data_IF_317691213937
#
_entry.id   IF_317691213937
#
_cell.length_a   1.000
_cell.length_b   1.000
_cell.length_c   1.000
_cell.angle_alpha   90.00
_cell.angle_beta   90.00
_cell.angle_gamma   90.00
#
_symmetry.space_group_name_H-M   'P 1'
#
loop_
_entity.id
_entity.type
_entity.pdbx_description
1 polymer ?
#
# COMPACT_ATOMS: atom_id res chain seq x y z
N UNK A 1 13.20 21.35 -21.90
CA UNK A 1 14.03 20.61 -20.16
C UNK A 1 15.39 20.27 -21.04
N UNK A 2 16.39 20.90 -21.31
CA UNK A 2 18.30 21.02 -21.50
C UNK A 2 18.68 19.93 -20.60
N UNK A 3 18.21 20.11 -18.82
CA UNK A 3 19.17 19.52 -17.69
C UNK A 3 17.96 18.73 -16.68
N UNK A 4 17.95 17.54 -16.41
CA UNK A 4 17.18 17.09 -15.28
C UNK A 4 17.23 17.85 -14.02
N UNK A 5 18.08 19.21 -14.21
CA UNK A 5 18.67 20.30 -12.74
C UNK A 5 17.13 20.99 -13.09
N UNK A 6 16.33 21.54 -14.12
CA UNK A 6 15.42 22.04 -14.46
C UNK A 6 14.00 21.71 -13.79
N UNK A 7 13.75 20.33 -13.30
CA UNK A 7 12.61 19.85 -12.96
C UNK A 7 13.02 20.26 -10.98
N UNK A 8 11.82 20.77 -10.82
CA UNK A 8 11.43 20.78 -9.38
C UNK A 8 10.91 19.48 -8.92
N UNK A 9 9.80 19.24 -9.72
CA UNK A 9 9.35 17.90 -9.18
C UNK A 9 9.84 16.57 -9.94
N UNK A 10 9.75 15.53 -9.55
CA UNK A 10 9.03 14.52 -10.94
C UNK A 10 7.65 13.35 -9.96
N UNK A 11 7.57 13.05 -10.97
CA UNK A 11 6.35 11.86 -10.24
C UNK A 11 6.59 10.71 -11.29
N UNK A 12 6.87 9.34 -10.35
CA UNK A 12 6.99 8.08 -11.20
C UNK A 12 6.08 7.57 -10.99
N UNK A 13 5.29 6.94 -11.37
CA UNK A 13 4.26 5.71 -12.01
C UNK A 13 4.63 4.28 -12.09
N UNK A 14 4.98 3.74 -11.59
CA UNK A 14 6.11 2.17 -11.23
C UNK A 14 5.07 1.15 -10.77
N UNK A 15 5.10 0.30 -11.41
CA UNK A 15 4.42 -1.54 -10.71
C UNK A 15 5.48 -2.28 -9.94
N UNK A 16 6.85 -1.96 -10.68
CA UNK A 16 8.12 -2.95 -9.95
C UNK A 16 9.33 -1.89 -10.60
N UNK A 17 10.14 -3.20 -10.93
CA UNK A 17 11.39 -2.62 -11.30
C UNK A 17 11.84 -2.14 -12.52
N UNK A 18 12.59 -0.94 -13.32
CA UNK A 18 13.05 -0.03 -12.55
C UNK A 18 11.78 0.98 -12.27
N UNK A 19 11.52 1.29 -10.83
CA UNK A 19 10.97 2.58 -10.40
C UNK A 19 11.30 3.45 -9.30
N UNK A 20 10.21 3.78 -8.60
CA UNK A 20 10.44 5.03 -7.72
C UNK A 20 12.17 4.86 -7.04
N UNK A 21 12.22 3.63 -6.42
CA UNK A 21 13.82 3.20 -5.63
C UNK A 21 14.77 4.04 -6.85
N UNK A 22 14.88 3.43 -8.83
CA UNK A 22 16.26 3.66 -8.84
C UNK A 22 15.86 5.32 -9.31
N UNK A 23 14.82 5.87 -9.64
CA UNK A 23 14.76 7.38 -9.52
C UNK A 23 14.73 8.21 -8.76
N UNK A 24 15.06 7.55 -7.20
CA UNK A 24 15.31 8.04 -6.28
C UNK A 24 17.04 8.26 -5.99
N UNK A 25 17.62 6.97 -6.44
CA UNK A 25 19.04 7.28 -6.75
C UNK A 25 19.73 7.52 -7.62
N UNK A 26 19.18 7.81 -8.83
CA UNK A 26 20.15 8.18 -10.21
C UNK A 26 19.19 9.64 -10.49
N UNK A 27 18.13 9.85 -9.98
CA UNK A 27 17.68 11.05 -10.03
C UNK A 27 17.73 12.25 -8.62
N UNK A 28 16.69 12.10 -8.07
CA UNK A 28 16.49 12.80 -6.72
C UNK A 28 18.13 13.04 -5.80
N UNK A 29 19.12 12.02 -5.95
CA UNK A 29 20.24 12.57 -4.95
C UNK A 29 21.02 12.71 -6.09
N UNK A 30 20.53 13.01 -7.40
CA UNK A 30 21.84 13.26 -8.36
C UNK A 30 21.59 14.80 -8.69
N UNK A 31 20.31 15.02 -8.54
CA UNK A 31 19.97 16.04 -9.24
C UNK A 31 19.10 17.18 -9.08
N UNK A 32 18.51 16.54 -7.02
CA UNK A 32 18.30 17.55 -6.02
C UNK A 32 16.73 18.08 -6.22
N UNK A 33 15.60 17.29 -7.17
CA UNK A 33 14.60 17.54 -6.99
C UNK A 33 13.63 16.66 -6.38
N UNK A 34 12.47 17.08 -5.82
CA UNK A 34 11.74 16.76 -5.29
C UNK A 34 10.70 15.27 -6.14
N UNK A 35 10.93 13.75 -5.51
CA UNK A 35 10.17 12.62 -5.97
C UNK A 35 9.09 12.53 -5.53
N UNK A 36 7.75 12.34 -5.80
CA UNK A 36 6.54 11.56 -5.03
C UNK A 36 6.55 10.43 -6.55
N UNK A 37 5.73 9.31 -5.92
CA UNK A 37 5.40 8.37 -6.98
C UNK A 37 4.43 7.72 -6.58
N UNK A 38 3.55 7.14 -7.62
CA UNK A 38 2.65 5.63 -7.10
C UNK A 38 2.46 4.58 -7.81
N UNK A 39 2.54 3.55 -7.50
CA UNK A 39 2.87 1.73 -7.11
C UNK A 39 1.32 1.28 -7.00
N UNK A 40 1.59 -0.14 -7.40
CA UNK A 40 0.53 -0.91 -6.93
C UNK A 40 0.58 -1.25 -5.59
N UNK A 41 -0.13 -1.86 -4.96
CA UNK A 41 -0.57 -2.19 -3.21
C UNK A 41 0.81 -2.47 -3.23
N UNK A 42 1.07 -3.41 -3.75
CA UNK A 42 2.29 -4.77 -3.04
C UNK A 42 3.77 -4.00 -3.22
N UNK A 43 3.76 -3.26 -4.18
CA UNK A 43 5.03 -2.62 -4.35
C UNK A 43 5.09 -0.79 -3.70
N UNK A 44 4.14 -1.02 -3.37
CA UNK A 44 3.70 0.16 -2.63
C UNK A 44 4.68 0.32 -1.10
N UNK A 45 4.09 -1.83 -0.39
CA UNK A 45 4.61 -1.72 0.60
C UNK A 45 6.38 -1.55 1.05
N UNK A 46 6.98 -1.81 -0.07
CA UNK A 46 8.28 -1.69 -0.26
C UNK A 46 8.92 -0.18 -0.34
N UNK A 47 8.45 1.04 -0.76
CA UNK A 47 8.22 1.96 -0.64
C UNK A 47 7.55 3.28 0.35
N UNK A 48 7.11 2.75 1.75
CA UNK A 48 6.77 3.47 2.78
C UNK A 48 7.81 3.51 3.76
N UNK A 49 9.11 2.70 3.53
CA UNK A 49 10.04 3.24 3.98
C UNK A 49 10.65 4.41 3.97
N UNK A 50 11.15 4.45 2.27
CA UNK A 50 11.50 5.71 1.74
C UNK A 50 10.50 6.98 1.77
N UNK A 51 9.36 6.99 1.84
CA UNK A 51 7.92 7.90 2.82
C UNK A 51 8.20 8.30 3.77
N UNK A 52 8.84 7.29 5.03
CA UNK A 52 8.67 7.74 6.34
C UNK A 52 9.98 8.68 6.87
N UNK A 53 11.45 8.20 5.80
CA UNK A 53 12.71 9.00 6.11
C UNK A 53 12.63 9.66 5.60
N UNK A 54 11.58 10.57 4.62
CA UNK A 54 11.70 11.79 3.75
C UNK A 54 12.32 11.44 2.52
N UNK A 55 12.61 10.24 2.07
CA UNK A 55 13.23 10.42 0.63
C UNK A 55 12.80 10.66 -0.32
N UNK A 56 11.58 10.08 -0.21
CA UNK A 56 10.21 10.87 -1.20
C UNK A 56 9.11 11.56 -0.17
N UNK A 57 8.46 12.69 -0.68
CA UNK A 57 7.12 13.22 -0.32
C UNK A 57 6.02 12.73 -0.80
N UNK A 58 5.66 11.93 -1.71
CA UNK A 58 4.28 11.61 -1.63
C UNK A 58 4.20 10.06 -2.16
N UNK A 59 3.38 9.31 -1.80
CA UNK A 59 3.28 8.03 -2.21
C UNK A 59 1.19 7.85 -2.82
N UNK A 60 1.18 7.31 -3.85
CA UNK A 60 -0.27 6.91 -4.01
C UNK A 60 -0.12 5.38 -4.18
N UNK A 61 0.01 4.44 -3.14
CA UNK A 61 -0.04 3.31 -3.35
C UNK A 61 -1.29 2.36 -3.65
N UNK A 62 -1.72 1.90 -4.48
CA UNK A 62 -2.68 0.81 -4.93
C UNK A 62 -4.20 1.35 -4.49
N UNK A 63 -4.45 0.82 -4.31
CA UNK A 63 -6.65 0.83 -3.85
C UNK A 63 -6.31 1.85 -2.91
N UNK A 64 -5.65 1.44 -1.53
CA UNK A 64 -5.50 2.37 -0.34
C UNK A 64 -5.17 4.09 -0.71
N UNK A 65 -4.22 4.21 -1.56
CA UNK A 65 -3.86 5.55 -1.96
C UNK A 65 -4.95 5.98 -2.52
N UNK A 66 -5.55 5.46 -3.49
CA UNK A 66 -6.73 6.03 -3.89
C UNK A 66 -8.06 6.29 -3.12
N UNK A 67 -8.20 5.41 -2.08
CA UNK A 67 -8.97 5.85 -1.05
C UNK A 67 -8.89 6.92 -0.35
N UNK A 68 -7.59 7.14 0.04
CA UNK A 68 -7.29 8.32 0.58
C UNK A 68 -7.80 9.56 0.09
N UNK A 69 -7.27 9.49 -1.39
CA UNK A 69 -7.34 10.68 -2.03
C UNK A 69 -8.50 10.77 -2.20
N UNK A 70 -10.13 10.01 -2.54
CA UNK A 70 -11.11 9.79 -2.10
C UNK A 70 -12.16 10.54 -1.31
N UNK A 71 -11.31 10.62 -0.09
CA UNK A 71 -11.47 10.74 0.98
C UNK A 71 -11.08 12.37 1.46
N UNK A 72 -9.51 12.84 0.65
CA UNK A 72 -9.79 13.98 1.01
C UNK A 72 -10.70 14.73 -0.03
N UNK A 73 -10.84 14.54 -1.01
CA UNK A 73 -11.85 14.79 -1.93
C UNK A 73 -13.17 15.43 -1.47
N UNK A 74 -13.25 14.63 -0.17
CA UNK A 74 -14.50 14.36 0.40
C UNK A 74 -15.92 13.67 -0.68
N UNK A 75 -15.31 12.97 -1.51
CA UNK A 75 -16.23 12.04 -2.74
C UNK A 75 -15.56 10.47 -2.38
N UNK A 76 -16.92 9.89 -1.68
CA UNK A 76 -17.05 8.68 -1.67
C UNK A 76 -17.28 7.20 -3.23
N UNK A 77 -15.87 7.42 -3.94
CA UNK A 77 -15.80 6.07 -4.92
C UNK A 77 -16.12 4.96 -5.04
N UNK A 78 -15.10 4.79 -5.84
CA UNK A 78 -15.17 2.91 -5.76
C UNK A 78 -13.68 2.52 -5.27
N UNK A 79 -12.70 3.50 -4.86
CA UNK A 79 -11.78 2.79 -3.88
C UNK A 79 -11.99 2.88 -2.59
N UNK A 80 -12.67 3.78 -2.27
CA UNK A 80 -12.85 3.84 -0.48
C UNK A 80 -14.22 2.53 -0.49
N UNK A 81 -15.22 2.00 -1.19
CA UNK A 81 -16.36 1.29 -1.16
C UNK A 81 -15.39 -0.49 -1.42
N UNK A 82 -14.25 -0.17 -1.90
CA UNK A 82 -12.98 -2.07 -2.22
C UNK A 82 -12.46 -1.50 -0.83
N UNK A 83 -11.99 -0.57 -0.06
CA UNK A 83 -11.25 -0.86 0.97
C UNK A 83 -12.20 -1.27 2.15
N UNK A 84 -13.63 -1.04 2.09
CA UNK A 84 -14.98 -1.29 3.21
C UNK A 84 -14.95 -3.07 2.93
N UNK A 85 -15.13 -3.38 1.83
CA UNK A 85 -15.27 -4.72 0.86
C UNK A 85 -14.06 -5.46 1.40
N UNK A 86 -12.63 -4.92 1.67
CA UNK A 86 -11.65 -5.63 1.79
C UNK A 86 -11.52 -5.89 3.87
N UNK A 87 -11.98 -4.99 4.47
CA UNK A 87 -12.27 -4.89 5.70
C UNK A 87 -13.45 -6.09 6.39
N UNK A 88 -14.53 -5.96 5.86
CA UNK A 88 -15.42 -6.95 5.91
C UNK A 88 -14.54 -8.28 5.61
N UNK A 89 -14.19 -8.71 4.76
CA UNK A 89 -14.26 -9.72 4.29
C UNK A 89 -12.60 -10.34 5.44
N UNK A 90 -11.85 -9.69 5.65
CA UNK A 90 -10.70 -9.87 6.63
C UNK A 90 -11.68 -10.50 8.10
N UNK A 91 -12.64 -9.60 8.28
CA UNK A 91 -13.29 -10.11 9.55
C UNK A 91 -14.12 -10.95 9.12
N UNK A 92 -14.32 -11.23 8.72
CA UNK A 92 -15.01 -12.88 7.97
C UNK A 92 -14.08 -13.94 8.13
N UNK A 93 -12.97 -13.80 7.90
CA UNK A 93 -12.09 -14.56 7.66
C UNK A 93 -11.69 -14.99 9.01
N UNK A 94 -11.06 -13.96 10.15
CA UNK A 94 -11.21 -14.12 11.32
C UNK A 94 -11.76 -14.40 12.12
N UNK A 95 -13.50 -14.29 11.86
CA UNK A 95 -14.49 -15.30 12.54
C UNK A 95 -14.36 -16.37 12.24
N UNK A 96 -14.22 -17.01 11.11
CA UNK A 96 -14.37 -18.33 10.40
C UNK A 96 -13.06 -19.32 11.63
N UNK A 97 -11.51 -18.78 11.04
CA UNK A 97 -10.69 -18.82 11.92
C UNK A 97 -10.57 -19.22 13.27
N UNK A 98 -12.00 -18.29 14.01
CA UNK A 98 -12.14 -18.49 15.70
C UNK A 98 -12.95 -19.52 15.70
N UNK A 99 -14.07 -19.89 14.91
CA UNK A 99 -15.38 -21.16 14.77
C UNK A 99 -14.76 -22.29 14.64
N UNK A 100 -13.58 -22.26 13.56
CA UNK A 100 -12.71 -23.50 12.89
C UNK A 100 -11.76 -24.19 14.47
N UNK A 101 -10.92 -23.12 15.07
CA UNK A 101 -10.21 -23.65 16.42
C UNK A 101 -10.93 -23.80 17.63
N UNK A 102 -12.46 -23.08 17.79
CA UNK A 102 -12.96 -23.71 18.67
C UNK A 102 -13.83 -24.83 18.50
N UNK A 103 -14.40 -25.06 17.56
CA UNK A 103 -14.96 -26.49 16.96
C UNK A 103 -13.90 -27.69 16.60
N UNK A 104 -12.58 -27.37 16.70
CA UNK A 104 -11.36 -28.06 16.70
C UNK A 104 -10.65 -28.38 18.03
N UNK A 105 -10.84 -27.11 19.15
CA UNK A 105 -10.98 -27.86 20.03
C UNK A 105 -11.90 -29.10 21.59
N UNK A 106 -13.10 -28.34 21.01
CA UNK A 106 -14.24 -28.84 20.99
C UNK A 106 -14.30 -30.95 20.57
N UNK A 107 -13.81 -30.56 19.41
CA UNK A 107 -13.83 -32.11 18.72
C UNK A 107 -12.80 -33.09 19.49
N UNK A 108 -11.56 -32.33 20.08
CA UNK A 108 -10.45 -32.93 20.51
C UNK A 108 -10.57 -33.17 21.97
N UNK A 109 -11.33 -32.63 22.49
CA UNK A 109 -11.83 -32.70 24.03
C UNK A 109 -12.92 -33.84 24.06
N UNK A 110 -13.77 -34.06 23.22
CA UNK A 110 -14.71 -35.22 23.01
C UNK A 110 -13.90 -36.62 22.67
N UNK A 111 -12.69 -36.73 21.86
CA UNK A 111 -11.72 -37.80 21.28
C UNK A 111 -10.87 -38.41 22.14
N UNK A 112 -10.09 -37.12 23.26
CA UNK A 112 -9.54 -37.28 24.37
C UNK A 112 -10.42 -38.51 25.41
N UNK A 113 -10.96 -38.39 25.51
CA UNK A 113 -11.95 -38.51 26.80
C UNK A 113 -12.27 -40.49 26.72
N UNK A 114 -11.49 -41.06 26.07
CA UNK A 114 -11.91 -42.47 25.81
C UNK A 114 -10.22 -43.37 26.31
#
# INVERSE_FOLDING_TARGET
IRSLREVRYAVDLAAGTPGIETWYVYGKEKYGFELGGGSTAVSAAGLYPLLQTGQINGLIGGLRGAAEYETLLGQKGKAIAGMDAQSATHLLIIVLIVLCNVSFFLSRRAAGGR
#
